data_IF_370736761576
#
_entry.id   IF_370736761576
#
_cell.length_a   1.000
_cell.length_b   1.000
_cell.length_c   1.000
_cell.angle_alpha   90.00
_cell.angle_beta   90.00
_cell.angle_gamma   90.00
#
_symmetry.space_group_name_H-M   'P 1'
#
loop_
_entity.id
_entity.type
_entity.pdbx_description
1 polymer ?
#
# COMPACT_ATOMS: atom_id res chain seq x y z
N UNK A 1 23.32 -0.73 -0.49
CA UNK A 1 23.58 -2.29 -0.98
C UNK A 1 23.32 -2.28 -2.64
N UNK A 2 24.67 -2.70 -3.46
CA UNK A 2 24.89 -3.68 -4.29
C UNK A 2 24.12 -4.68 -4.54
N UNK A 3 23.75 -5.50 -5.39
CA UNK A 3 22.99 -6.82 -5.45
C UNK A 3 24.55 -7.28 -6.18
N UNK A 4 24.64 -8.66 -6.03
CA UNK A 4 25.99 -9.49 -6.63
C UNK A 4 25.37 -10.39 -7.64
N UNK A 5 24.08 -10.25 -8.10
CA UNK A 5 23.40 -11.07 -9.26
C UNK A 5 22.95 -9.87 -10.29
N UNK A 6 22.19 -10.44 -11.36
CA UNK A 6 21.53 -9.80 -12.17
C UNK A 6 20.02 -8.79 -11.36
N UNK A 7 19.99 -7.80 -12.04
CA UNK A 7 18.90 -7.03 -11.76
C UNK A 7 17.79 -6.71 -12.86
N UNK A 8 16.62 -7.20 -12.75
CA UNK A 8 16.11 -7.50 -13.54
C UNK A 8 14.46 -6.78 -13.02
N UNK A 9 14.44 -5.23 -13.72
CA UNK A 9 12.80 -4.70 -13.31
C UNK A 9 11.78 -5.66 -13.96
N UNK A 10 10.92 -5.85 -12.97
CA UNK A 10 9.35 -6.45 -12.98
C UNK A 10 8.11 -5.45 -12.90
N UNK A 11 7.73 -5.00 -13.96
CA UNK A 11 6.78 -4.06 -14.38
C UNK A 11 5.14 -4.64 -14.39
N UNK A 12 4.81 -3.64 -13.78
CA UNK A 12 3.37 -3.63 -13.04
C UNK A 12 2.48 -2.88 -14.00
N UNK A 13 1.32 -3.37 -14.72
CA UNK A 13 0.82 -2.56 -15.47
C UNK A 13 -0.45 -1.69 -14.57
N UNK A 14 -0.66 -0.77 -14.30
CA UNK A 14 -2.27 0.35 -13.55
C UNK A 14 -3.08 0.24 -14.60
N UNK A 15 -3.33 -0.77 -15.77
CA UNK A 15 -4.38 -0.33 -16.60
C UNK A 15 -5.98 -0.64 -15.53
N UNK A 16 -6.99 -0.10 -16.26
CA UNK A 16 -8.42 -0.35 -15.94
C UNK A 16 -8.53 -1.68 -16.16
N UNK A 17 -7.98 -2.53 -17.28
CA UNK A 17 -8.53 -3.93 -17.53
C UNK A 17 -7.85 -4.98 -17.06
N UNK A 18 -8.62 -5.77 -16.25
CA UNK A 18 -8.04 -6.75 -15.88
C UNK A 18 -7.11 -7.69 -16.46
N UNK A 19 -7.85 -8.12 -17.66
CA UNK A 19 -6.68 -8.99 -18.21
C UNK A 19 -5.65 -8.62 -18.60
N UNK A 20 -5.06 -7.20 -18.87
CA UNK A 20 -3.72 -6.69 -19.26
C UNK A 20 -3.25 -6.60 -17.45
N UNK A 21 -4.00 -6.43 -16.76
CA UNK A 21 -2.97 -6.92 -15.52
C UNK A 21 -2.46 -8.34 -15.24
N UNK A 22 -3.40 -9.47 -15.38
CA UNK A 22 -3.21 -10.61 -14.99
C UNK A 22 -2.35 -11.18 -15.60
N UNK A 23 -2.34 -10.77 -17.71
CA UNK A 23 -1.04 -11.45 -17.84
C UNK A 23 0.20 -10.73 -17.86
N UNK A 24 0.40 -9.26 -17.60
CA UNK A 24 1.49 -9.37 -17.12
C UNK A 24 2.21 -9.58 -15.66
N UNK A 25 1.38 -9.87 -14.81
CA UNK A 25 1.55 -10.88 -12.85
C UNK A 25 1.66 -11.86 -13.77
N UNK A 26 1.21 -12.88 -14.60
CA UNK A 26 1.86 -14.15 -15.66
C UNK A 26 3.12 -13.85 -16.15
N UNK A 27 3.43 -13.22 -16.96
CA UNK A 27 4.58 -13.27 -17.64
C UNK A 27 5.70 -12.95 -16.58
N UNK A 28 5.86 -12.26 -15.54
CA UNK A 28 6.49 -11.70 -14.40
C UNK A 28 6.89 -12.78 -13.94
N UNK A 29 6.08 -14.13 -13.13
CA UNK A 29 5.98 -14.89 -12.85
C UNK A 29 6.60 -16.39 -13.70
N UNK A 30 6.41 -16.42 -14.69
CA UNK A 30 6.85 -17.21 -15.05
C UNK A 30 8.55 -16.87 -15.83
N UNK A 31 9.11 -15.85 -15.72
CA UNK A 31 10.28 -15.27 -15.62
C UNK A 31 11.28 -16.16 -14.76
N UNK A 32 10.39 -15.92 -13.22
CA UNK A 32 11.04 -16.03 -12.14
C UNK A 32 10.80 -17.78 -12.54
N UNK A 33 10.03 -18.04 -12.30
CA UNK A 33 10.19 -20.00 -12.53
C UNK A 33 10.95 -20.60 -13.22
N UNK A 34 11.25 -19.62 -14.67
CA UNK A 34 12.42 -20.27 -15.61
C UNK A 34 13.69 -20.30 -15.07
N UNK A 35 13.80 -18.79 -14.26
CA UNK A 35 15.15 -18.78 -13.43
C UNK A 35 15.35 -19.55 -12.11
N UNK A 36 14.11 -19.87 -11.39
CA UNK A 36 13.98 -20.93 -10.60
C UNK A 36 14.01 -22.30 -10.76
N UNK A 37 13.97 -23.01 -12.20
CA UNK A 37 13.88 -24.04 -12.65
C UNK A 37 15.44 -24.21 -13.40
N UNK A 38 16.21 -23.25 -13.80
CA UNK A 38 17.60 -23.29 -14.10
C UNK A 38 18.35 -23.22 -12.49
N UNK A 39 17.69 -23.44 -11.47
CA UNK A 39 18.42 -24.12 -10.17
C UNK A 39 19.13 -22.14 -9.59
N UNK A 40 19.16 -20.93 -9.98
CA UNK A 40 19.53 -19.88 -9.76
C UNK A 40 18.65 -19.39 -8.61
N UNK A 41 18.62 -18.78 -7.36
CA UNK A 41 18.13 -18.02 -6.26
C UNK A 41 17.68 -17.00 -6.80
N UNK A 42 16.44 -16.51 -6.38
CA UNK A 42 15.50 -15.43 -7.08
C UNK A 42 15.38 -14.66 -5.89
N UNK A 43 15.62 -13.31 -5.67
CA UNK A 43 15.11 -12.23 -4.75
C UNK A 43 14.49 -11.52 -5.16
N UNK A 44 12.95 -11.49 -5.27
CA UNK A 44 12.03 -10.54 -5.51
C UNK A 44 12.12 -9.51 -4.28
N UNK A 45 12.67 -7.84 -4.61
CA UNK A 45 12.32 -6.89 -3.84
C UNK A 45 11.39 -5.90 -4.53
N UNK A 46 10.32 -5.52 -3.05
CA UNK A 46 9.38 -4.89 -3.39
C UNK A 46 9.50 -3.47 -2.18
N UNK A 47 8.45 -1.94 -2.56
CA UNK A 47 8.61 -1.37 -1.53
C UNK A 47 7.52 -1.19 -0.38
N UNK A 48 8.32 -1.54 0.73
CA UNK A 48 7.02 -1.62 1.97
C UNK A 48 7.03 -3.30 2.44
N UNK A 49 5.77 -4.12 2.57
CA UNK A 49 5.74 -4.89 2.99
C UNK A 49 5.16 -6.03 1.73
N UNK A 50 6.02 -7.13 1.80
CA UNK A 50 5.78 -8.06 0.53
C UNK A 50 4.70 -8.70 0.85
N UNK A 51 3.73 -8.81 1.82
CA UNK A 51 2.91 -9.71 1.71
C UNK A 51 0.92 -8.94 2.09
N UNK A 52 1.64 -7.41 2.34
CA UNK A 52 0.96 -6.38 2.57
C UNK A 52 0.44 -5.69 1.61
N UNK A 53 -0.89 -5.82 0.62
CA UNK A 53 -1.42 -5.27 -0.34
C UNK A 53 -0.04 -5.36 -1.95
N UNK A 54 0.44 -5.98 -1.52
CA UNK A 54 1.46 -5.98 -2.66
C UNK A 54 1.15 -7.14 -3.89
N UNK A 55 1.65 -6.12 -5.02
CA UNK A 55 1.89 -7.34 -6.19
C UNK A 55 2.50 -8.46 -6.40
N UNK A 56 3.05 -8.81 -4.85
CA UNK A 56 4.61 -10.01 -4.62
C UNK A 56 3.26 -11.32 -4.88
N UNK A 57 2.26 -10.88 -3.66
CA UNK A 57 1.24 -11.83 -3.39
C UNK A 57 0.90 -12.74 -4.87
N UNK A 58 0.19 -12.23 -5.79
CA UNK A 58 0.00 -12.48 -7.07
C UNK A 58 0.79 -13.44 -7.64
N UNK A 59 1.93 -12.79 -7.73
CA UNK A 59 3.19 -13.66 -8.74
C UNK A 59 3.36 -14.94 -7.72
N UNK A 60 3.64 -14.81 -6.22
CA UNK A 60 3.72 -15.38 -5.58
C UNK A 60 2.99 -17.14 -5.56
N UNK A 61 1.36 -16.98 -6.02
CA UNK A 61 0.71 -17.89 -6.03
C UNK A 61 0.95 -18.89 -7.50
N UNK A 62 1.13 -17.79 -8.06
CA UNK A 62 1.67 -18.56 -9.53
C UNK A 62 2.68 -19.58 -9.37
N UNK A 63 3.95 -18.71 -8.78
CA UNK A 63 5.25 -19.72 -8.71
C UNK A 63 4.81 -20.88 -8.00
N UNK A 64 4.03 -21.01 -6.53
CA UNK A 64 3.72 -21.94 -5.65
C UNK A 64 2.98 -23.01 -6.79
N UNK A 65 1.91 -23.09 -7.67
CA UNK A 65 1.10 -23.65 -8.44
C UNK A 65 2.47 -24.61 -9.37
N UNK A 66 3.62 -23.60 -9.81
CA UNK A 66 3.96 -24.26 -10.67
C UNK A 66 5.51 -25.04 -9.78
N UNK A 67 5.69 -24.73 -8.98
CA UNK A 67 7.19 -25.27 -7.95
C UNK A 67 6.44 -25.29 -6.75
N UNK A 68 5.42 -26.50 -6.07
CA UNK A 68 4.88 -26.72 -4.74
C UNK A 68 5.72 -26.60 -3.79
N UNK A 69 6.72 -27.73 -3.96
CA UNK A 69 7.93 -27.05 -2.79
C UNK A 69 9.42 -26.55 -3.11
N UNK A 70 8.66 -24.81 -3.07
CA UNK A 70 9.40 -23.77 -3.10
C UNK A 70 9.79 -23.46 -1.76
N UNK A 71 11.32 -23.79 -1.79
CA UNK A 71 11.89 -23.02 -0.60
C UNK A 71 11.76 -21.50 -0.81
N UNK A 72 11.08 -20.70 0.35
CA UNK A 72 10.72 -19.78 0.03
C UNK A 72 11.02 -18.85 1.33
N UNK A 73 11.64 -17.86 1.92
CA UNK A 73 11.93 -17.00 2.90
C UNK A 73 10.91 -15.70 2.79
N UNK A 74 10.47 -15.22 3.51
CA UNK A 74 9.32 -14.27 3.41
C UNK A 74 10.26 -13.01 4.35
N UNK A 75 10.91 -11.98 3.90
CA UNK A 75 11.84 -10.87 5.18
C UNK A 75 10.10 -9.65 5.20
N UNK A 76 10.14 -9.75 6.58
CA UNK A 76 8.67 -8.55 6.32
C UNK A 76 9.22 -7.09 6.20
N UNK A 77 8.70 -6.34 5.96
CA UNK A 77 8.97 -5.07 5.54
C UNK A 77 7.98 -4.07 6.28
N UNK A 78 8.65 -2.75 6.08
CA UNK A 78 7.62 -1.51 6.67
C UNK A 78 6.02 -1.33 5.87
N UNK A 79 5.61 -1.31 6.55
CA UNK A 79 4.42 -0.71 5.50
C UNK A 79 3.71 0.86 5.81
N UNK A 80 3.51 1.50 4.96
CA UNK A 80 3.15 2.76 4.47
C UNK A 80 3.12 3.31 5.85
N UNK A 81 1.81 2.50 6.33
CA UNK A 81 0.83 3.63 7.39
C UNK A 81 1.69 3.30 8.56
N UNK A 82 2.73 2.63 8.83
CA UNK A 82 3.98 2.08 9.90
C UNK A 82 4.72 3.21 9.48
N UNK A 83 5.09 3.76 8.43
CA UNK A 83 6.13 4.83 8.00
C UNK A 83 5.42 6.26 8.12
N UNK A 84 4.53 6.32 8.10
CA UNK A 84 3.33 7.47 8.00
C UNK A 84 3.74 7.84 9.72
N UNK A 85 2.99 6.98 10.41
CA UNK A 85 2.99 7.09 12.17
C UNK A 85 4.24 7.16 12.66
N UNK A 86 5.54 6.75 11.90
CA UNK A 86 6.44 6.98 12.78
C UNK A 86 7.55 8.57 12.61
N UNK A 87 6.86 8.57 11.34
CA UNK A 87 7.38 10.03 11.02
C UNK A 87 6.64 11.31 11.28
N UNK A 88 5.29 11.26 11.69
CA UNK A 88 4.73 11.89 12.84
C UNK A 88 4.95 12.27 13.72
N UNK A 89 5.42 11.18 14.26
CA UNK A 89 5.94 10.87 16.05
C UNK A 89 4.17 10.46 16.69
N UNK A 90 3.34 9.83 15.46
CA UNK A 90 2.10 9.47 16.46
C UNK A 90 1.62 7.78 16.62
N UNK A 91 1.27 7.90 17.39
CA UNK A 91 0.70 6.23 17.52
C UNK A 91 -0.54 6.20 16.65
N UNK A 92 -0.12 4.58 15.96
CA UNK A 92 -0.93 4.49 15.22
C UNK A 92 -2.19 3.54 16.05
N UNK A 93 -2.59 2.82 16.96
CA UNK A 93 -3.32 2.07 17.89
C UNK A 93 -2.60 2.03 19.26
N UNK A 94 -3.64 2.08 20.40
CA UNK A 94 -3.58 1.74 21.72
C UNK A 94 -4.14 0.46 21.85
N UNK A 95 -3.93 -0.09 23.47
CA UNK A 95 -4.46 -1.11 23.78
C UNK A 95 -6.20 -0.65 23.88
N UNK A 96 -7.14 -1.75 22.99
CA UNK A 96 -8.24 -1.61 23.22
C UNK A 96 -9.06 -1.13 21.99
N UNK A 97 -8.30 -0.09 21.17
CA UNK A 97 -8.28 0.58 20.02
C UNK A 97 -8.28 -0.87 18.51
N UNK A 98 -9.14 -0.36 17.54
CA UNK A 98 -9.09 -1.51 16.46
C UNK A 98 -7.89 -0.63 14.82
N UNK A 99 -7.57 -1.23 14.18
CA UNK A 99 -6.73 -0.85 13.05
C UNK A 99 -7.49 -1.49 11.82
N UNK A 100 -8.05 -0.55 11.43
CA UNK A 100 -9.17 -0.64 10.05
C UNK A 100 -7.81 -0.30 8.57
N UNK A 101 -7.79 -0.95 7.63
CA UNK A 101 -7.21 -0.89 6.35
C UNK A 101 -7.88 -0.99 5.61
N UNK A 102 -8.19 0.32 4.37
CA UNK A 102 -9.24 0.02 3.30
C UNK A 102 -7.54 0.24 2.04
N UNK A 103 -7.80 -0.74 1.49
CA UNK A 103 -6.38 -0.70 0.38
C UNK A 103 -7.08 0.02 -0.53
N UNK A 104 -7.92 0.39 -1.30
CA UNK A 104 -8.41 1.40 -2.22
C UNK A 104 -9.73 2.06 -2.28
N UNK A 105 -10.20 2.86 -1.75
CA UNK A 105 -12.11 3.18 -1.95
C UNK A 105 -11.86 4.25 -3.25
N UNK A 106 -13.37 4.24 -3.73
CA UNK A 106 -13.90 5.61 -4.88
C UNK A 106 -14.40 6.87 -4.08
N UNK A 107 -15.01 7.52 -4.85
CA UNK A 107 -15.40 8.83 -4.21
C UNK A 107 -16.78 8.70 -3.67
N UNK A 108 -17.83 7.43 -4.79
CA UNK A 108 -19.35 7.27 -4.47
C UNK A 108 -19.35 6.29 -3.19
N UNK A 109 -18.07 5.77 -2.50
CA UNK A 109 -17.59 4.96 -1.22
C UNK A 109 -17.65 5.83 0.35
N UNK A 110 -17.41 7.31 -0.09
CA UNK A 110 -17.10 7.76 0.84
C UNK A 110 -18.16 7.88 1.98
N UNK A 111 -19.26 8.17 1.49
CA UNK A 111 -20.31 8.48 2.15
C UNK A 111 -20.81 7.34 3.09
N UNK A 112 -20.59 5.61 2.63
CA UNK A 112 -20.99 4.66 2.98
C UNK A 112 -19.42 4.36 4.48
N UNK A 113 -18.69 5.46 4.73
CA UNK A 113 -17.66 4.89 5.15
C UNK A 113 -18.36 5.71 6.96
N UNK A 114 -17.65 4.87 8.00
CA UNK A 114 -18.06 5.04 9.28
C UNK A 114 -16.45 4.53 9.88
N UNK A 115 -16.54 5.82 10.64
CA UNK A 115 -15.20 5.81 11.55
C UNK A 115 -15.64 5.50 12.98
N UNK A 116 -15.63 4.06 13.61
CA UNK A 116 -16.16 4.14 15.22
C UNK A 116 -15.22 4.62 16.21
N UNK A 117 -15.65 5.44 17.18
CA UNK A 117 -15.17 5.49 18.25
C UNK A 117 -14.14 4.73 18.80
N UNK A 118 -12.54 5.11 18.94
CA UNK A 118 -11.69 3.93 19.26
C UNK A 118 -11.04 2.88 18.15
N UNK A 119 -11.33 3.88 17.13
CA UNK A 119 -10.59 3.33 15.97
C UNK A 119 -9.45 3.92 15.23
N UNK A 120 -8.49 3.66 14.19
CA UNK A 120 -7.92 4.34 13.45
C UNK A 120 -7.71 3.64 12.15
N UNK A 121 -8.64 4.15 11.31
CA UNK A 121 -9.04 4.02 9.77
C UNK A 121 -7.79 4.57 8.80
N UNK A 122 -6.63 3.53 8.00
CA UNK A 122 -5.58 3.47 6.84
C UNK A 122 -6.89 3.61 5.97
N UNK A 123 -6.66 4.45 4.65
CA UNK A 123 -6.76 4.44 3.66
C UNK A 123 -5.89 4.81 2.67
N UNK A 124 -5.37 3.74 1.89
CA UNK A 124 -4.26 3.44 0.96
C UNK A 124 -4.75 4.08 -0.12
N UNK A 125 -3.63 4.78 -1.23
CA UNK A 125 -3.96 5.38 -2.58
C UNK A 125 -5.05 6.47 -2.70
N UNK A 126 -5.74 6.85 -1.79
CA UNK A 126 -6.63 7.88 -1.70
C UNK A 126 -6.33 9.02 -2.37
N UNK A 127 -5.34 9.41 -3.18
CA UNK A 127 -5.65 10.25 -4.16
C UNK A 127 -6.14 11.29 -4.85
N UNK A 128 -7.18 9.83 -5.75
CA UNK A 128 -8.77 10.25 -6.35
C UNK A 128 -9.66 10.94 -5.88
N UNK A 129 -9.26 10.26 -4.20
CA UNK A 129 -10.93 10.20 -3.56
C UNK A 129 -10.95 10.87 -2.47
N UNK A 130 -9.58 11.59 -2.23
CA UNK A 130 -9.69 12.61 -1.04
C UNK A 130 -10.30 13.75 -0.59
N UNK A 131 -10.86 14.37 -1.81
CA UNK A 131 -11.94 15.29 -1.86
C UNK A 131 -13.11 14.82 -1.35
N UNK A 132 -13.66 14.02 -1.58
CA UNK A 132 -14.91 13.24 -1.19
C UNK A 132 -15.12 12.98 0.41
N UNK A 133 -13.69 12.16 0.30
CA UNK A 133 -13.24 12.00 2.07
C UNK A 133 -13.62 12.55 3.09
N UNK A 134 -12.71 13.74 2.54
CA UNK A 134 -12.22 15.56 3.60
C UNK A 134 -13.76 16.01 3.94
N UNK A 135 -14.85 15.99 2.57
CA UNK A 135 -15.92 16.44 2.83
C UNK A 135 -16.96 15.74 3.62
N UNK A 136 -16.77 14.41 3.84
CA UNK A 136 -17.32 13.20 4.76
C UNK A 136 -16.78 13.45 6.03
N UNK A 137 -15.26 13.76 6.56
CA UNK A 137 -14.80 13.85 7.37
C UNK A 137 -14.84 15.09 8.13
N UNK A 138 -15.36 16.43 7.64
CA UNK A 138 -15.72 18.02 7.77
C UNK A 138 -16.83 17.25 8.97
N UNK A 139 -18.07 16.67 8.17
CA UNK A 139 -19.11 16.51 9.30
C UNK A 139 -19.20 15.48 10.77
N UNK A 140 -17.68 14.51 10.66
CA UNK A 140 -17.28 13.97 12.08
C UNK A 140 -16.60 14.69 13.22
N UNK A 141 -17.02 14.44 14.62
CA UNK A 141 -16.48 14.77 15.28
C UNK A 141 -15.27 13.95 16.06
N UNK A 142 -14.37 14.95 16.67
CA UNK A 142 -13.02 14.68 17.57
C UNK A 142 -12.28 13.16 16.34
N UNK A 143 -12.22 13.32 14.78
CA UNK A 143 -11.71 13.10 14.32
C UNK A 143 -9.97 13.76 14.21
N UNK A 144 -8.71 13.08 14.28
CA UNK A 144 -7.54 13.43 13.73
C UNK A 144 -7.51 12.95 12.27
N UNK A 145 -6.65 13.63 11.27
CA UNK A 145 -6.95 13.45 9.69
C UNK A 145 -5.38 13.81 9.52
N UNK A 146 -4.41 12.55 9.54
CA UNK A 146 -3.12 12.82 8.92
C UNK A 146 -2.40 12.19 7.52
N UNK A 147 -2.40 13.07 6.58
CA UNK A 147 -1.96 12.84 5.52
C UNK A 147 -0.52 12.63 5.11
N UNK A 148 -0.29 11.27 4.64
CA UNK A 148 1.44 11.22 4.05
C UNK A 148 1.59 10.70 2.55
N UNK A 149 2.26 11.23 1.33
CA UNK A 149 2.77 11.55 0.17
C UNK A 149 4.71 11.11 0.51
N UNK A 150 4.58 10.33 -0.85
CA UNK A 150 6.13 9.71 -0.72
C UNK A 150 7.04 9.61 0.48
N UNK A 151 6.43 8.85 1.50
CA UNK A 151 6.69 8.76 2.78
C UNK A 151 8.64 8.19 2.24
N UNK A 152 9.13 8.60 3.28
CA UNK A 152 10.59 8.09 3.40
C UNK A 152 11.49 8.12 1.95
N UNK A 153 11.24 8.92 0.65
CA UNK A 153 10.99 9.76 -0.15
C UNK A 153 11.84 11.65 -0.31
N UNK A 154 12.25 12.07 -1.14
CA UNK A 154 12.80 13.14 -1.13
C UNK A 154 11.78 14.02 -1.49
N UNK A 155 10.17 13.55 -1.61
CA UNK A 155 9.50 14.36 -2.01
C UNK A 155 8.37 14.47 -0.92
N UNK A 156 8.83 13.30 0.41
CA UNK A 156 8.02 13.79 1.15
C UNK A 156 7.01 14.98 1.64
N UNK A 157 5.69 14.43 2.05
CA UNK A 157 4.86 15.12 2.21
C UNK A 157 4.03 14.96 3.73
N UNK A 158 3.82 15.29 4.66
CA UNK A 158 2.96 15.07 5.96
C UNK A 158 2.52 16.12 5.81
N UNK A 159 0.97 16.26 6.50
CA UNK A 159 -0.07 17.10 6.36
C UNK A 159 -1.09 16.65 7.33
N UNK A 160 -1.78 17.43 7.99
CA UNK A 160 -3.16 17.41 8.63
C UNK A 160 -4.04 18.52 8.77
N UNK A 161 -3.98 19.53 7.57
CA UNK A 161 -4.47 20.66 7.48
C UNK A 161 -5.34 20.24 6.15
N UNK A 162 -7.10 20.13 6.14
CA UNK A 162 -7.98 18.98 5.44
C UNK A 162 -7.60 20.29 4.19
N UNK A 163 -7.04 21.67 3.73
CA UNK A 163 -7.58 22.43 2.69
C UNK A 163 -5.92 22.29 1.74
N UNK A 164 -4.72 22.43 3.12
CA UNK A 164 -3.64 21.32 2.41
C UNK A 164 -3.41 20.21 1.51
N UNK A 165 -4.32 19.34 2.27
CA UNK A 165 -4.58 17.81 1.93
C UNK A 165 -5.08 18.10 0.53
N UNK A 166 -5.85 19.05 0.28
CA UNK A 166 -7.17 18.97 -0.88
C UNK A 166 -5.99 19.44 -1.96
N UNK A 167 -5.34 20.39 -1.48
CA UNK A 167 -4.75 21.51 -2.43
C UNK A 167 -3.60 20.85 -3.15
N UNK A 168 -3.09 19.11 -2.60
CA UNK A 168 -1.87 18.75 -3.16
C UNK A 168 -2.51 17.80 -4.58
N UNK A 169 -1.18 17.93 -5.41
CA UNK A 169 -1.45 17.25 -6.57
C UNK A 169 -2.11 15.93 -6.78
N UNK A 170 -2.51 15.31 -7.33
CA UNK A 170 -2.85 13.92 -7.15
C UNK A 170 -1.32 12.60 -7.75
N UNK A 171 -1.26 12.25 -6.48
CA UNK A 171 -0.22 11.30 -6.69
C UNK A 171 -0.43 9.98 -5.54
N UNK A 172 -0.13 9.04 -6.52
CA UNK A 172 -0.66 7.55 -6.21
C UNK A 172 -0.18 6.76 -5.01
N UNK A 173 1.44 7.18 -4.40
CA UNK A 173 2.02 6.78 -3.30
C UNK A 173 1.82 7.96 -1.91
N UNK A 174 0.23 7.38 -1.99
CA UNK A 174 -0.40 8.24 -0.93
C UNK A 174 -1.15 7.56 0.14
N UNK A 175 -1.34 8.03 1.05
CA UNK A 175 -2.27 7.27 2.05
C UNK A 175 -3.18 8.54 3.16
N UNK A 176 -3.94 8.71 4.04
CA UNK A 176 -4.71 9.12 4.94
C UNK A 176 -5.03 8.34 6.32
N UNK A 177 -4.40 8.21 6.92
CA UNK A 177 -5.07 8.34 8.42
C UNK A 177 -6.30 9.32 9.38
N UNK A 178 -7.15 8.47 9.64
CA UNK A 178 -8.03 9.15 10.43
C UNK A 178 -8.44 8.38 11.30
N UNK A 179 -8.00 9.00 12.99
CA UNK A 179 -8.50 8.46 13.94
C UNK A 179 -9.08 8.77 14.55
N UNK A 180 -10.08 8.44 15.35
CA UNK A 180 -11.34 8.76 15.88
C UNK A 180 -11.20 8.25 17.22
N UNK A 181 -11.12 9.82 17.92
CA UNK A 181 -10.95 9.63 19.74
C UNK A 181 -12.82 9.28 20.55
#
# INVERSE_FOLDING_TARGET
LQPRGEVRLQVFSMSRDKTIREEQVRANAEAIIAELRAGHDCAFATLGDAMTYSTFGYVLEIIRKAIPNLDLEVIPGITSFATLTAKAGTVLVENGEQLRIIPSFRAEMAEALDFPKGSTTILLKSYRSRGALLDRLAREEKVQVLYGEHLAMKEQALLTDPDAIRARPEKYLSLIMVKKQ
#
